data_IF_433692843764
#
_entry.id   IF_433692843764
#
_cell.length_a   1.000
_cell.length_b   1.000
_cell.length_c   1.000
_cell.angle_alpha   90.00
_cell.angle_beta   90.00
_cell.angle_gamma   90.00
#
_symmetry.space_group_name_H-M   'P 1'
#
loop_
_entity.id
_entity.type
_entity.pdbx_description
1 polymer ?
#
# COMPACT_ATOMS: atom_id res chain seq x y z
N UNK A 1 2.18 -12.75 -5.04
CA UNK A 1 1.69 -12.28 -4.37
C UNK A 1 0.61 -11.00 -4.87
N UNK A 2 -0.32 -10.67 -4.49
CA UNK A 2 -1.57 -9.85 -5.07
C UNK A 2 -0.91 -8.39 -5.41
N UNK A 3 -0.11 -7.80 -4.72
CA UNK A 3 0.55 -6.69 -5.09
C UNK A 3 1.27 -6.31 -6.61
N UNK A 4 1.75 -7.62 -6.43
CA UNK A 4 2.95 -7.64 -7.76
C UNK A 4 1.63 -7.92 -9.00
N UNK A 5 1.04 -8.64 -8.46
CA UNK A 5 -0.64 -8.94 -10.02
C UNK A 5 -0.72 -7.71 -10.27
N UNK A 6 -1.52 -6.66 -9.01
CA UNK A 6 -2.40 -5.72 -9.27
C UNK A 6 -1.01 -4.55 -10.12
N UNK A 7 0.61 -4.95 -9.35
CA UNK A 7 1.33 -3.99 -10.57
C UNK A 7 1.62 -4.04 -11.59
N UNK A 8 1.43 -5.81 -12.91
CA UNK A 8 1.71 -6.35 -13.69
C UNK A 8 0.20 -5.70 -14.47
N UNK A 9 -0.58 -5.95 -13.99
CA UNK A 9 -2.09 -5.96 -14.38
C UNK A 9 -2.01 -4.33 -14.83
N UNK A 10 -1.95 -3.38 -14.29
CA UNK A 10 -2.04 -2.23 -14.22
C UNK A 10 -1.26 -1.84 -15.41
N UNK A 11 0.28 -2.02 -15.47
CA UNK A 11 0.95 -1.96 -16.62
C UNK A 11 0.72 -2.09 -18.30
N UNK A 12 -0.03 -3.58 -17.75
CA UNK A 12 -0.41 -4.28 -18.91
C UNK A 12 -1.57 -3.49 -19.53
N UNK A 13 -2.01 -2.64 -18.63
CA UNK A 13 -3.78 -1.59 -19.12
C UNK A 13 -2.84 -0.67 -19.64
N UNK A 14 -1.71 0.05 -19.15
CA UNK A 14 -1.42 1.40 -19.72
C UNK A 14 -0.34 0.92 -20.87
N UNK A 15 -0.09 -0.15 -21.06
CA UNK A 15 0.70 -0.65 -22.12
C UNK A 15 -0.22 -0.91 -23.78
N UNK A 16 -1.03 -1.29 -23.30
CA UNK A 16 -2.29 -2.09 -24.12
C UNK A 16 -3.00 -1.72 -24.79
N UNK A 17 -3.80 -1.25 -23.76
CA UNK A 17 -4.94 -0.46 -23.52
C UNK A 17 -5.07 0.73 -23.88
N UNK A 18 -5.73 0.75 -25.60
CA UNK A 18 -5.33 2.43 -25.57
C UNK A 18 -6.42 3.32 -25.71
N UNK A 19 -8.00 2.75 -25.28
CA UNK A 19 -9.21 3.48 -25.07
C UNK A 19 -8.95 4.30 -24.54
N UNK A 20 -9.55 5.54 -24.61
CA UNK A 20 -9.16 7.56 -23.61
C UNK A 20 -10.39 6.69 -22.56
N UNK A 21 -11.37 6.60 -22.44
CA UNK A 21 -12.93 6.50 -21.20
C UNK A 21 -12.64 5.54 -20.77
N UNK A 22 -11.81 4.07 -20.49
CA UNK A 22 -12.09 3.53 -19.99
C UNK A 22 -12.07 3.41 -18.17
N UNK A 23 -12.99 3.06 -17.56
CA UNK A 23 -12.91 3.16 -16.03
C UNK A 23 -12.09 1.60 -15.73
N UNK A 24 -11.39 2.20 -14.42
CA UNK A 24 -10.45 0.79 -14.66
C UNK A 24 -10.92 0.35 -12.54
N UNK A 25 -11.66 -0.45 -12.35
CA UNK A 25 -11.51 -1.16 -11.00
C UNK A 25 -10.74 -2.49 -10.61
N UNK A 26 -9.82 -2.02 -9.21
CA UNK A 26 -8.91 -2.92 -9.48
C UNK A 26 -9.85 -3.13 -7.83
N UNK A 27 -10.02 -4.87 -7.55
CA UNK A 27 -10.50 -5.49 -6.52
C UNK A 27 -9.90 -7.15 -6.35
N UNK A 28 -10.29 -7.67 -5.21
CA UNK A 28 -9.67 -8.68 -4.92
C UNK A 28 -10.95 -9.38 -5.15
N UNK A 29 -9.96 -11.05 -5.83
CA UNK A 29 -11.28 -11.97 -6.42
C UNK A 29 -11.47 -13.31 -5.26
N UNK A 30 -11.04 -12.90 -4.20
CA UNK A 30 -11.43 -13.63 -3.21
C UNK A 30 -12.84 -13.72 -2.14
N UNK A 31 -13.76 -12.21 -2.80
CA UNK A 31 -15.30 -12.16 -2.32
C UNK A 31 -15.51 -11.49 -1.44
N UNK A 32 -13.89 -11.14 -0.53
CA UNK A 32 -14.01 -9.87 0.69
C UNK A 32 -14.32 -8.68 0.10
N UNK A 33 -14.38 -8.14 -1.22
CA UNK A 33 -14.82 -6.90 -1.79
C UNK A 33 -15.97 -7.38 -2.61
N UNK A 34 -17.37 -6.63 -2.00
CA UNK A 34 -18.33 -6.52 -2.18
C UNK A 34 -18.69 -6.28 -4.14
N UNK A 35 -18.89 -6.61 -5.19
CA UNK A 35 -18.66 -6.67 -6.50
C UNK A 35 -20.23 -5.38 -6.82
N UNK A 36 -20.87 -5.34 -5.91
CA UNK A 36 -22.43 -4.66 -5.68
C UNK A 36 -21.77 -3.18 -5.69
N UNK A 37 -21.07 -2.87 -4.65
CA UNK A 37 -20.09 -1.74 -4.75
C UNK A 37 -19.60 -0.81 -6.18
N UNK A 38 -19.46 -1.77 -7.14
CA UNK A 38 -19.05 -1.34 -8.64
C UNK A 38 -20.30 -0.41 -8.99
N UNK A 39 -21.57 -0.57 -8.75
CA UNK A 39 -22.24 0.12 -9.44
C UNK A 39 -22.55 1.63 -8.16
N UNK A 40 -22.65 1.73 -7.16
CA UNK A 40 -22.01 2.88 -6.78
C UNK A 40 -20.84 3.76 -7.00
N UNK A 41 -19.68 3.18 -7.41
CA UNK A 41 -19.09 3.33 -7.99
C UNK A 41 -19.07 4.22 -9.16
N UNK A 42 -19.52 3.60 -9.98
CA UNK A 42 -20.16 3.99 -11.77
C UNK A 42 -21.12 5.54 -11.36
N UNK A 43 -22.36 5.31 -10.32
CA UNK A 43 -23.28 6.27 -10.21
C UNK A 43 -22.13 7.49 -9.62
N UNK A 44 -21.10 7.34 -8.84
CA UNK A 44 -20.53 8.39 -8.31
C UNK A 44 -19.57 9.02 -9.11
N UNK A 45 -19.07 8.45 -10.08
CA UNK A 45 -18.68 9.20 -11.40
C UNK A 45 -19.33 9.32 -12.70
N UNK A 46 -20.34 9.47 -12.86
CA UNK A 46 -21.36 9.88 -13.54
C UNK A 46 -21.79 11.18 -12.92
N UNK A 47 -22.09 10.97 -11.75
CA UNK A 47 -22.27 12.59 -11.15
C UNK A 47 -21.52 13.20 -10.95
N UNK A 48 -20.00 12.80 -10.43
CA UNK A 48 -18.84 13.27 -10.40
C UNK A 48 -17.53 13.21 -11.61
N UNK A 49 -17.65 13.85 -12.94
CA UNK A 49 -16.74 13.51 -13.50
C UNK A 49 -15.52 13.93 -13.77
N UNK A 50 -15.10 14.93 -13.18
CA UNK A 50 -13.79 15.23 -12.66
C UNK A 50 -13.17 13.96 -11.81
N UNK A 51 -14.15 13.30 -11.05
CA UNK A 51 -13.26 12.53 -10.24
C UNK A 51 -12.30 11.19 -11.13
N UNK A 52 -10.96 11.59 -10.56
CA UNK A 52 -9.92 10.19 -11.06
C UNK A 52 -9.43 9.33 -10.00
N UNK A 53 -9.91 9.51 -8.76
CA UNK A 53 -9.56 7.91 -7.82
C UNK A 53 -10.24 8.07 -6.75
N UNK A 54 -11.05 6.76 -6.83
CA UNK A 54 -12.23 6.66 -5.41
C UNK A 54 -11.69 5.05 -5.19
N UNK A 55 -11.37 5.75 -3.19
CA UNK A 55 -10.51 4.88 -2.73
C UNK A 55 -11.54 4.06 -1.52
N UNK A 56 -12.15 2.34 -1.64
CA UNK A 56 -12.87 1.66 -1.08
C UNK A 56 -12.45 1.83 0.38
N UNK A 57 -13.30 2.57 1.34
CA UNK A 57 -12.56 2.81 2.76
C UNK A 57 -13.29 1.15 3.61
N UNK A 58 -12.46 0.44 4.52
CA UNK A 58 -13.12 -0.76 5.42
C UNK A 58 -13.62 -0.39 6.14
N UNK A 59 -14.81 -0.33 6.45
CA UNK A 59 -15.92 0.10 7.97
C UNK A 59 -15.63 -0.96 8.91
N UNK A 60 -15.51 -2.52 8.74
CA UNK A 60 -16.03 -3.21 9.68
C UNK A 60 -15.05 -4.34 9.52
N UNK A 61 -14.45 -4.84 10.31
CA UNK A 61 -13.36 -6.13 9.84
C UNK A 61 -13.81 -6.83 11.06
N UNK A 62 -14.26 -8.20 10.59
CA UNK A 62 -14.95 -9.48 11.31
C UNK A 62 -13.94 -10.09 11.54
N UNK A 63 -12.56 -9.61 11.98
CA UNK A 63 -11.21 -9.88 12.70
C UNK A 63 -11.71 -10.48 14.44
N UNK A 64 -10.87 -11.30 15.01
CA UNK A 64 -10.73 -11.23 16.24
C UNK A 64 -10.38 -9.85 16.60
N UNK A 65 -10.46 -9.74 18.11
CA UNK A 65 -10.57 -8.43 19.11
C UNK A 65 -8.82 -8.68 18.74
N UNK A 66 -7.87 -9.38 19.05
CA UNK A 66 -6.57 -9.19 18.98
C UNK A 66 -6.18 -8.96 18.15
N UNK A 67 -6.69 -9.14 16.98
CA UNK A 67 -6.35 -8.74 15.51
C UNK A 67 -6.65 -7.56 14.97
N UNK A 68 -7.76 -7.04 15.69
CA UNK A 68 -8.03 -5.74 15.32
C UNK A 68 -6.98 -4.55 16.60
N UNK A 69 -6.65 -4.69 17.48
CA UNK A 69 -5.34 -4.15 18.03
C UNK A 69 -4.10 -3.74 17.79
N UNK A 70 -4.00 -5.15 17.28
CA UNK A 70 -2.76 -5.20 16.27
C UNK A 70 -2.32 -4.62 15.17
N UNK A 71 -3.40 -4.65 14.48
CA UNK A 71 -3.44 -3.89 13.24
C UNK A 71 -3.83 -1.85 13.78
N UNK A 72 -4.54 -1.58 14.36
CA UNK A 72 -4.51 -0.36 14.81
C UNK A 72 -2.96 -0.24 15.49
N UNK A 73 -2.23 -1.19 16.61
CA UNK A 73 -0.98 -0.55 16.77
C UNK A 73 -0.10 -0.63 15.11
N UNK A 74 -0.09 -1.27 14.31
CA UNK A 74 0.49 -1.60 13.38
C UNK A 74 0.40 0.00 12.28
N UNK A 75 -0.83 0.73 12.30
CA UNK A 75 -1.30 1.55 11.77
C UNK A 75 -0.53 3.48 12.25
N UNK A 76 -0.71 2.80 13.87
CA UNK A 76 0.09 4.08 14.81
C UNK A 76 1.67 3.91 14.40
N UNK A 77 2.23 2.94 14.11
CA UNK A 77 3.65 2.72 14.34
C UNK A 77 3.86 3.00 12.61
N UNK A 78 3.05 2.65 11.71
CA UNK A 78 3.78 3.08 10.67
C UNK A 78 3.12 4.70 10.46
N UNK A 79 2.23 4.86 10.71
CA UNK A 79 2.20 6.28 10.65
C UNK A 79 3.24 7.11 11.43
N UNK A 80 3.98 7.08 12.62
CA UNK A 80 4.81 7.85 12.85
C UNK A 80 6.48 7.34 12.77
N UNK A 81 6.00 6.35 11.72
CA UNK A 81 7.40 6.01 11.19
C UNK A 81 7.65 7.00 9.77
N UNK A 82 6.53 7.12 8.82
CA UNK A 82 6.16 7.43 7.74
C UNK A 82 5.42 9.05 7.72
N UNK A 83 5.23 9.29 8.40
CA UNK A 83 4.13 10.27 8.76
C UNK A 83 3.16 10.18 7.96
N UNK A 84 2.51 9.37 7.38
CA UNK A 84 1.25 9.28 6.67
C UNK A 84 0.76 7.96 6.65
N UNK A 85 -0.97 8.11 7.11
CA UNK A 85 -1.74 7.72 7.47
C UNK A 85 -2.53 6.51 6.22
N UNK A 86 -2.13 5.26 5.92
CA UNK A 86 -3.35 4.53 4.91
C UNK A 86 -4.13 3.69 5.39
N UNK A 87 -5.51 3.96 4.92
CA UNK A 87 -6.46 3.18 5.43
C UNK A 87 -7.58 2.23 4.74
N UNK A 88 -7.09 2.10 3.19
CA UNK A 88 -8.12 1.80 2.09
C UNK A 88 -6.88 0.76 1.90
N UNK A 89 -7.63 -0.57 1.23
CA UNK A 89 -6.72 -1.58 0.69
C UNK A 89 -6.75 -1.52 -0.70
N UNK A 90 -6.96 -2.60 -1.72
CA UNK A 90 -6.70 -2.85 -2.86
C UNK A 90 -8.09 -1.96 -3.72
N UNK A 91 -9.27 -2.16 -2.91
CA UNK A 91 -10.67 -2.06 -3.25
C UNK A 91 -10.29 -0.54 -4.12
N UNK A 92 -10.26 -0.30 -5.52
CA UNK A 92 -10.30 0.93 -6.27
C UNK A 92 -11.14 1.15 -7.01
N UNK A 93 -11.38 2.53 -7.52
CA UNK A 93 -11.76 3.10 -9.15
C UNK A 93 -9.87 3.73 -9.50
N UNK A 94 -9.61 3.52 -10.57
CA UNK A 94 -8.51 4.46 -11.36
C UNK A 94 -9.08 5.21 -12.42
N UNK A 95 -8.84 6.01 -12.71
CA UNK A 95 -9.09 6.60 -14.60
C UNK A 95 -7.53 6.42 -15.39
N UNK A 96 -7.25 6.22 -16.34
CA UNK A 96 -6.50 6.44 -17.33
C UNK A 96 -5.07 7.17 -17.24
N UNK A 97 -5.49 8.35 -16.82
CA UNK A 97 -4.14 9.32 -16.36
C UNK A 97 -3.94 8.67 -15.50
N UNK A 98 -4.55 8.16 -14.09
CA UNK A 98 -4.45 8.12 -13.06
C UNK A 98 -3.11 6.51 -13.46
N UNK A 99 -3.72 5.80 -13.91
CA UNK A 99 -2.57 4.11 -14.09
C UNK A 99 -1.59 4.80 -14.88
N UNK A 100 -1.75 5.30 -16.29
CA UNK A 100 -0.46 6.22 -17.01
C UNK A 100 0.94 6.70 -15.98
N UNK A 101 0.03 7.18 -15.24
CA UNK A 101 1.12 8.02 -13.94
C UNK A 101 1.57 7.09 -12.91
N UNK A 102 1.11 6.31 -12.78
CA UNK A 102 1.60 5.67 -11.32
C UNK A 102 2.37 4.57 -11.87
N UNK A 103 2.28 3.67 -13.39
CA UNK A 103 2.71 2.81 -13.71
C UNK A 103 4.21 3.20 -14.25
N UNK A 104 4.63 4.40 -13.82
CA UNK A 104 5.84 5.23 -13.66
C UNK A 104 6.55 4.88 -12.51
N UNK A 105 5.77 4.69 -11.33
CA UNK A 105 6.51 4.97 -9.89
C UNK A 105 7.27 3.03 -9.75
N UNK A 106 8.25 2.97 -9.70
CA UNK A 106 8.73 2.01 -8.96
C UNK A 106 8.39 1.41 -7.93
N UNK A 107 7.91 1.83 -6.87
CA UNK A 107 7.08 1.71 -5.29
C UNK A 107 5.92 1.51 -5.96
N UNK A 108 5.68 1.23 -6.96
CA UNK A 108 3.66 0.49 -7.55
C UNK A 108 4.18 -0.87 -6.96
N UNK A 109 5.85 -1.57 -7.22
CA UNK A 109 5.99 -2.81 -7.03
C UNK A 109 6.15 -3.75 -5.74
N UNK A 110 6.12 -2.38 -5.47
CA UNK A 110 6.04 -2.79 -3.35
C UNK A 110 4.40 -3.06 -2.92
N UNK A 111 3.86 -1.77 -3.13
CA UNK A 111 2.48 -1.91 -2.20
C UNK A 111 2.18 -0.63 -2.85
N UNK A 112 0.37 -1.23 -3.77
CA UNK A 112 -0.54 -0.25 -4.44
C UNK A 112 -0.85 0.90 -3.53
N UNK A 113 -1.72 0.26 -2.32
CA UNK A 113 -2.24 1.41 -1.57
C UNK A 113 -1.60 2.46 -1.39
N UNK A 114 0.07 1.96 -0.74
CA UNK A 114 0.92 3.24 -0.53
C UNK A 114 1.30 3.74 -0.85
N UNK A 115 2.22 3.50 -2.83
CA UNK A 115 2.04 4.26 -3.85
C UNK A 115 0.73 4.91 -4.10
N UNK A 116 0.04 4.82 -4.27
CA UNK A 116 -1.42 5.46 -4.90
C UNK A 116 -1.58 6.30 -3.83
N UNK A 117 -1.56 5.70 -2.32
CA UNK A 117 -1.25 7.34 -1.43
C UNK A 117 -0.30 8.29 -1.51
N UNK A 118 1.11 7.84 -1.96
CA UNK A 118 2.30 8.94 -1.72
C UNK A 118 2.12 10.08 -2.67
N UNK A 119 1.70 9.36 -4.11
CA UNK A 119 1.96 10.36 -5.45
C UNK A 119 0.66 10.98 -5.71
N UNK A 120 -0.53 10.57 -4.94
CA UNK A 120 -2.28 11.25 -5.22
C UNK A 120 -2.78 11.84 -4.17
N UNK A 121 -2.61 12.99 -3.99
CA UNK A 121 -3.49 13.34 -2.48
C UNK A 121 -4.91 13.43 -2.71
N UNK A 122 -5.23 14.19 -4.04
CA UNK A 122 -7.09 14.12 -3.86
C UNK A 122 -7.47 12.59 -4.35
N UNK A 123 -8.26 12.61 -3.83
CA UNK A 123 -8.73 10.59 -3.63
C UNK A 123 -10.11 10.68 -3.29
N UNK A 124 -11.25 10.44 -3.55
CA UNK A 124 -12.49 10.69 -3.05
C UNK A 124 -12.50 9.30 -2.16
N UNK A 125 -13.64 8.87 -1.20
CA UNK A 125 -13.42 7.55 -0.99
C UNK A 125 -15.16 7.49 -0.22
N UNK A 126 -15.12 5.70 -0.67
CA UNK A 126 -16.73 5.45 -0.53
C UNK A 126 -16.54 4.26 0.65
N UNK A 127 -17.27 4.23 1.81
CA UNK A 127 -17.25 3.03 3.01
C UNK A 127 -17.84 1.79 2.60
N UNK A 128 -17.03 0.96 2.19
CA UNK A 128 -17.51 -0.85 2.31
C UNK A 128 -16.70 -1.59 2.93
N UNK A 129 -17.77 -2.23 3.70
CA UNK A 129 -17.69 -3.43 4.68
C UNK A 129 -17.35 -4.62 3.96
N UNK A 130 -16.20 -5.08 4.69
CA UNK A 130 -15.57 -6.66 4.19
C UNK A 130 -16.19 -7.42 4.15
N UNK A 131 -16.40 -8.29 3.14
CA UNK A 131 -17.20 -9.49 3.26
C UNK A 131 -16.52 -10.60 3.45
N UNK A 132 -17.15 -11.42 4.30
CA UNK A 132 -16.85 -12.98 4.46
C UNK A 132 -16.29 -13.70 3.39
N UNK A 133 -14.79 -14.16 3.10
CA UNK A 133 -14.25 -14.90 2.31
C UNK A 133 -15.19 -15.70 1.64
N UNK A 134 -15.30 -15.90 0.22
CA UNK A 134 -16.30 -16.98 -0.66
C UNK A 134 -15.62 -18.12 -0.26
N UNK A 135 -14.30 -18.48 -0.41
CA UNK A 135 -14.10 -19.70 -0.35
C UNK A 135 -12.66 -19.90 -0.08
N UNK A 136 -11.52 -20.76 0.54
CA UNK A 136 -10.60 -21.57 1.10
C UNK A 136 -9.87 -19.92 2.26
N UNK A 137 -8.95 -20.55 2.42
CA UNK A 137 -8.01 -19.88 3.90
C UNK A 137 -7.33 -19.00 3.44
N UNK A 138 -7.16 -17.72 4.21
CA UNK A 138 -6.26 -16.82 4.05
C UNK A 138 -4.81 -17.31 4.14
N UNK A 139 -3.86 -16.62 2.75
CA UNK A 139 -2.50 -17.20 2.43
C UNK A 139 -2.04 -16.44 3.39
N UNK A 140 -2.13 -15.12 4.38
CA UNK A 140 -1.41 -14.34 4.65
C UNK A 140 -0.94 -15.05 6.31
N UNK A 141 0.23 -15.21 6.23
CA UNK A 141 0.98 -16.12 7.72
C UNK A 141 1.31 -14.71 8.13
N UNK A 142 1.64 -14.64 9.73
CA UNK A 142 2.39 -13.56 9.68
C UNK A 142 3.89 -13.07 9.13
N UNK A 143 4.75 -14.07 8.68
CA UNK A 143 6.57 -13.25 7.87
C UNK A 143 5.18 -12.81 6.71
N UNK A 144 4.52 -12.81 6.09
CA UNK A 144 3.66 -12.12 4.57
C UNK A 144 3.15 -10.84 5.29
N UNK A 145 2.44 -10.84 6.38
CA UNK A 145 1.88 -9.46 7.01
C UNK A 145 3.28 -8.41 7.51
N UNK A 146 4.25 -9.14 8.17
CA UNK A 146 5.85 -8.08 7.88
C UNK A 146 6.43 -8.19 6.51
N UNK A 147 6.41 -8.79 5.59
CA UNK A 147 7.21 -8.52 4.25
C UNK A 147 5.65 -7.15 3.79
N UNK A 148 4.55 -7.69 3.84
CA UNK A 148 3.31 -6.67 3.84
C UNK A 148 3.52 -5.17 4.29
N UNK A 149 3.78 -5.29 5.66
CA UNK A 149 4.47 -4.07 6.43
C UNK A 149 6.05 -3.34 6.11
N UNK A 150 6.72 -4.11 6.02
CA UNK A 150 7.88 -3.59 5.04
C UNK A 150 7.86 -3.13 3.74
N UNK A 151 7.08 -3.69 3.16
CA UNK A 151 6.51 -3.61 2.06
C UNK A 151 6.25 -1.75 1.52
N UNK A 152 4.87 -1.38 2.60
CA UNK A 152 4.46 -0.22 2.66
C UNK A 152 5.06 0.75 3.16
N UNK A 153 6.19 0.23 3.85
CA UNK A 153 7.16 1.34 4.52
C UNK A 153 8.21 1.41 3.52
N UNK A 154 8.95 0.71 2.81
CA UNK A 154 9.36 0.71 1.96
C UNK A 154 9.02 2.01 0.58
N UNK A 155 7.68 2.33 0.31
CA UNK A 155 7.53 3.33 -0.38
C UNK A 155 7.50 4.77 -0.04
N UNK A 156 8.02 4.70 1.31
CA UNK A 156 7.72 6.23 2.07
C UNK A 156 9.31 6.12 2.65
N UNK A 157 10.66 5.50 2.10
CA UNK A 157 12.07 5.60 2.35
C UNK A 157 12.41 7.17 2.82
N UNK A 158 11.83 7.93 1.98
CA UNK A 158 12.35 9.51 2.44
C UNK A 158 11.56 9.78 3.50
N UNK A 159 10.88 9.70 3.44
CA UNK A 159 10.08 10.41 5.08
C UNK A 159 10.45 9.56 6.45
N UNK A 160 10.65 7.94 6.10
CA UNK A 160 11.52 7.36 7.04
C UNK A 160 12.87 7.62 7.57
N UNK A 161 13.60 8.36 6.72
CA UNK A 161 14.74 9.08 6.30
C UNK A 161 15.04 10.23 7.36
N UNK A 162 14.03 11.40 7.13
CA UNK A 162 13.89 12.42 7.30
C UNK A 162 13.22 11.84 8.71
N UNK A 163 12.05 11.53 9.20
CA UNK A 163 11.27 11.14 10.46
C UNK A 163 12.84 10.62 11.47
N UNK A 164 13.49 10.08 10.87
CA UNK A 164 14.65 9.11 11.87
C UNK A 164 15.66 10.43 12.44
N UNK A 165 16.04 11.13 11.52
CA UNK A 165 17.31 12.28 12.09
C UNK A 165 15.89 12.80 13.00
N UNK A 166 15.05 13.37 12.60
CA UNK A 166 14.19 14.35 13.77
C UNK A 166 14.13 13.92 15.06
N UNK A 167 13.79 12.07 15.30
CA UNK A 167 14.06 11.17 16.26
C UNK A 167 15.66 10.92 16.60
N UNK A 168 16.43 11.00 16.14
CA UNK A 168 18.01 11.01 16.51
C UNK A 168 18.40 12.21 17.24
N UNK A 169 18.21 13.70 16.79
CA UNK A 169 18.03 15.27 17.32
C UNK A 169 17.36 14.76 18.53
N UNK A 170 16.22 14.59 18.70
CA UNK A 170 15.21 14.83 19.92
C UNK A 170 16.38 13.90 20.89
N UNK A 171 16.79 12.84 20.84
CA UNK A 171 17.03 12.03 21.27
C UNK A 171 18.47 12.23 22.08
N UNK A 172 19.09 13.00 21.19
CA UNK A 172 20.28 13.63 21.44
C UNK A 172 20.35 14.52 22.23
N UNK A 173 19.65 15.60 21.91
CA UNK A 173 19.35 16.70 23.00
C UNK A 173 19.13 16.50 24.00
N UNK A 174 17.76 15.68 24.44
CA UNK A 174 17.87 14.83 25.98
C UNK A 174 18.68 14.22 26.39
N UNK A 175 19.92 13.88 25.78
CA UNK A 175 21.11 13.08 26.24
C UNK A 175 21.99 14.27 27.02
N UNK A 176 21.96 15.81 26.52
CA UNK A 176 22.66 17.20 27.06
C UNK A 176 22.30 17.04 28.38
N UNK A 177 20.75 17.21 28.44
CA UNK A 177 20.11 17.55 29.70
C UNK A 177 20.29 16.44 31.44
N UNK A 178 21.30 15.37 30.97
CA UNK A 178 21.70 14.48 31.93
C UNK A 178 21.15 13.45 31.83
N UNK A 179 19.98 13.17 30.67
CA UNK A 179 18.92 11.63 30.56
C UNK A 179 19.30 10.72 29.64
N UNK A 180 20.72 10.89 29.91
CA UNK A 180 21.45 9.90 29.12
C UNK A 180 21.60 8.27 29.83
N UNK A 181 20.71 7.72 29.20
CA UNK A 181 20.74 6.65 29.99
C UNK A 181 20.68 4.88 28.86
N UNK A 182 20.89 3.94 29.17
CA UNK A 182 21.26 2.97 28.37
C UNK A 182 19.94 2.88 27.37
N UNK A 183 18.59 3.34 27.38
CA UNK A 183 17.63 2.76 27.00
C UNK A 183 17.45 4.33 25.79
N UNK A 184 18.50 5.08 25.69
CA UNK A 184 17.86 6.50 24.79
C UNK A 184 19.62 5.89 23.46
N UNK A 185 20.34 4.91 24.14
CA UNK A 185 20.76 4.16 23.05
C UNK A 185 20.21 3.21 22.51
N UNK A 186 19.69 2.41 23.19
CA UNK A 186 18.69 1.35 22.70
C UNK A 186 17.66 1.66 21.75
N UNK A 187 17.07 3.06 22.20
CA UNK A 187 16.19 3.58 21.17
C UNK A 187 16.95 3.69 20.00
N UNK A 188 18.21 4.67 19.46
CA UNK A 188 18.91 4.92 18.45
C UNK A 188 19.59 3.56 17.50
N UNK A 189 19.86 2.73 18.69
CA UNK A 189 19.94 1.10 17.68
C UNK A 189 19.00 0.93 16.92
N UNK A 190 17.63 0.73 17.65
CA UNK A 190 16.60 0.09 17.04
C UNK A 190 16.02 1.01 15.79
N UNK A 191 16.18 2.37 16.03
CA UNK A 191 16.16 3.12 14.93
C UNK A 191 16.45 2.72 13.62
N UNK A 192 18.17 2.36 13.75
CA UNK A 192 18.85 2.41 12.66
C UNK A 192 18.86 1.14 12.00
N UNK A 193 18.57 -0.13 13.11
CA UNK A 193 18.77 -1.50 12.39
C UNK A 193 16.90 -1.23 12.08
N UNK A 194 15.93 -0.53 12.57
CA UNK A 194 14.98 -0.68 11.51
C UNK A 194 14.99 0.10 9.80
N UNK A 195 16.11 1.07 9.76
CA UNK A 195 16.33 1.41 8.83
C UNK A 195 17.29 0.63 7.85
N UNK A 196 17.83 -0.26 8.13
CA UNK A 196 18.90 -1.48 7.44
C UNK A 196 17.69 -2.30 7.37
N UNK A 197 16.94 -3.06 7.90
CA UNK A 197 15.49 -3.75 7.37
C UNK A 197 15.21 -3.80 6.27
N UNK A 198 14.53 -1.99 6.34
CA UNK A 198 13.79 -1.60 5.35
C UNK A 198 14.38 -1.70 4.18
N UNK A 199 16.19 -0.95 4.09
CA UNK A 199 16.77 -0.99 3.14
C UNK A 199 17.30 -2.26 2.50
N UNK A 200 17.52 -3.10 3.57
CA UNK A 200 17.65 -4.75 2.47
C UNK A 200 16.55 -4.92 1.94
N UNK A 201 15.01 -4.81 2.78
CA UNK A 201 14.21 -5.32 1.76
C UNK A 201 13.90 -5.05 0.61
N UNK A 202 14.20 -3.51 0.46
CA UNK A 202 14.06 -2.84 -1.25
C UNK A 202 15.26 -3.60 -1.70
N UNK A 203 16.08 -3.91 -1.49
CA UNK A 203 17.15 -4.60 -2.29
C UNK A 203 16.80 -6.08 -2.81
N UNK A 204 16.36 -6.95 -1.72
CA UNK A 204 15.78 -8.07 -2.04
C UNK A 204 14.97 -7.98 -3.11
N UNK A 205 13.85 -7.14 -3.00
CA UNK A 205 12.82 -6.67 -4.24
C UNK A 205 13.29 -6.79 -5.83
N UNK A 206 14.45 -5.73 -5.56
CA UNK A 206 14.74 -5.81 -6.74
C UNK A 206 15.66 -6.43 -7.78
N UNK A 207 16.01 -8.13 -6.70
CA UNK A 207 17.18 -8.71 -6.92
C UNK A 207 16.02 -10.07 -8.07
N UNK A 208 14.65 -9.73 -7.19
CA UNK A 208 13.18 -10.66 -8.10
C UNK A 208 13.16 -10.18 -9.68
N UNK A 209 12.41 -10.54 -10.14
CA UNK A 209 11.42 -10.47 -11.45
C UNK A 209 11.05 -8.79 -11.38
N UNK A 210 11.73 -7.83 -11.76
CA UNK A 210 11.53 -6.43 -11.96
C UNK A 210 10.04 -5.84 -12.22
N UNK A 211 10.01 -4.81 -11.74
CA UNK A 211 8.53 -4.40 -12.68
C UNK A 211 8.71 -3.79 -13.88
N UNK A 212 9.48 -3.60 -14.71
CA UNK A 212 10.16 -3.62 -16.08
C UNK A 212 9.77 -5.22 -16.59
N UNK A 213 10.18 -6.48 -16.32
CA UNK A 213 10.27 -7.33 -16.76
C UNK A 213 8.87 -8.38 -16.78
N UNK A 214 7.93 -7.72 -15.99
CA UNK A 214 6.75 -7.89 -15.29
C UNK A 214 6.11 -8.76 -16.26
N UNK A 215 5.84 -8.01 -17.17
CA UNK A 215 4.94 -8.25 -18.67
C UNK A 215 5.26 -9.87 -19.27
N UNK A 216 6.77 -10.16 -19.38
CA UNK A 216 7.28 -11.35 -19.99
C UNK A 216 6.37 -12.49 -19.13
N UNK A 217 5.88 -12.92 -18.17
CA UNK A 217 5.58 -13.16 -17.10
C UNK A 217 4.08 -13.46 -17.66
N UNK A 218 3.20 -12.95 -18.53
CA UNK A 218 2.10 -13.02 -19.05
C UNK A 218 2.30 -13.99 -19.92
N UNK A 219 1.48 -15.36 -19.20
CA UNK A 219 1.69 -16.60 -20.37
C UNK A 219 0.33 -16.81 -21.57
N UNK A 220 -0.86 -16.04 -21.18
CA UNK A 220 -1.84 -15.76 -22.27
C UNK A 220 -2.86 -14.67 -21.74
N UNK A 221 -3.50 -14.51 -23.17
CA UNK A 221 -4.67 -13.31 -22.42
C UNK A 221 -5.50 -13.70 -23.45
N UNK A 222 -6.71 -14.04 -22.49
CA UNK A 222 -7.97 -14.71 -22.97
C UNK A 222 -8.83 -13.33 -23.15
N UNK A 223 -9.05 -12.87 -24.60
CA UNK A 223 -10.06 -12.07 -24.69
C UNK A 223 -11.47 -12.31 -23.83
N UNK A 224 -12.44 -12.19 -23.09
CA UNK A 224 -13.59 -12.77 -22.56
C UNK A 224 -14.43 -11.49 -23.18
#
# INVERSE_FOLDING_TARGET
GSQKAIATGLKFISKYQKKREDKFIIMDSDGEDDPKKIKEIIKFIDKNHKTKIITMNRTIRKESFFFSILYEIHLLLTFFITLKYIRFGNFSFLSRKVINSLTKKKELWLAYSATLNKFFESKESILAPRRKRISGKSKMSYSNLITHSLNIQSVYMKNIFYSYIIYSTILIFLCIFKTFNIITLLLITLLIAHFLIITFNIKKEKKGITFNLSLNNIKSIKKI
#
